data_IF_879978187988
#
_entry.id   IF_879978187988
#
_cell.length_a   1.000
_cell.length_b   1.000
_cell.length_c   1.000
_cell.angle_alpha   90.00
_cell.angle_beta   90.00
_cell.angle_gamma   90.00
#
_symmetry.space_group_name_H-M   'P 1'
#
loop_
_entity.id
_entity.type
_entity.pdbx_description
1 polymer ?
#
# COMPACT_ATOMS: atom_id res chain seq x y z
N UNK A 1 0.06 26.53 59.40
CA UNK A 1 1.45 25.80 59.04
C UNK A 1 1.47 25.27 57.89
N UNK A 2 1.82 26.22 57.23
CA UNK A 2 3.06 26.29 56.04
C UNK A 2 3.53 24.49 55.48
N UNK A 3 3.04 24.46 53.91
CA UNK A 3 3.65 23.65 53.45
C UNK A 3 4.05 23.72 52.19
N UNK A 4 5.55 23.48 52.28
CA UNK A 4 6.66 23.62 50.81
C UNK A 4 5.90 23.05 49.87
N UNK A 5 5.31 23.76 48.52
CA UNK A 5 5.69 23.28 47.46
C UNK A 5 7.12 23.19 46.81
N UNK A 6 7.89 21.94 46.30
CA UNK A 6 8.80 21.93 46.13
C UNK A 6 8.43 21.85 43.91
N UNK A 7 8.92 23.07 43.62
CA UNK A 7 8.66 22.55 42.20
C UNK A 7 10.22 22.40 41.29
N UNK A 8 9.64 20.86 41.01
CA UNK A 8 10.25 20.27 40.14
C UNK A 8 10.75 20.63 38.56
N UNK A 9 11.50 21.59 37.91
CA UNK A 9 11.34 21.98 36.58
C UNK A 9 12.56 21.03 36.16
N UNK A 10 11.44 20.00 35.65
CA UNK A 10 11.93 18.93 34.42
C UNK A 10 12.57 19.65 33.03
N UNK A 11 14.37 20.06 33.21
CA UNK A 11 15.09 20.80 32.08
C UNK A 11 14.81 19.76 30.91
N UNK A 12 13.81 19.35 29.77
CA UNK A 12 13.62 18.94 28.59
C UNK A 12 14.75 19.09 27.79
N UNK A 13 16.24 18.49 27.45
CA UNK A 13 17.40 18.60 27.22
C UNK A 13 16.53 18.33 25.96
N UNK A 14 16.20 18.99 25.00
CA UNK A 14 15.78 18.45 23.05
C UNK A 14 17.46 18.32 22.56
N UNK A 15 17.77 17.47 22.95
CA UNK A 15 18.49 16.87 21.92
C UNK A 15 18.57 16.79 20.58
N UNK A 16 18.75 18.15 20.12
CA UNK A 16 18.59 18.54 18.23
C UNK A 16 19.90 17.61 17.34
N UNK A 17 19.53 16.59 17.36
CA UNK A 17 20.52 15.78 16.49
C UNK A 17 20.38 16.62 15.05
N UNK A 18 21.32 17.22 15.01
CA UNK A 18 21.90 17.89 13.55
C UNK A 18 22.15 16.87 12.46
N UNK A 19 21.55 16.51 11.68
CA UNK A 19 21.23 15.20 11.24
C UNK A 19 22.76 16.35 9.65
N UNK A 20 23.86 15.56 10.26
CA UNK A 20 24.88 16.21 9.38
C UNK A 20 24.32 15.53 7.49
N UNK A 21 23.71 15.94 6.75
CA UNK A 21 23.65 15.73 5.52
C UNK A 21 25.07 14.99 4.95
N UNK A 22 24.21 13.53 5.70
CA UNK A 22 25.68 12.82 4.79
C UNK A 22 25.33 12.00 3.71
N UNK A 23 26.05 11.37 3.12
CA UNK A 23 26.26 10.82 1.53
C UNK A 23 26.18 9.26 2.22
N UNK A 24 24.95 8.55 2.57
CA UNK A 24 24.91 7.10 2.38
C UNK A 24 24.98 6.28 1.01
N UNK A 25 25.59 5.42 1.15
CA UNK A 25 25.74 4.32 0.46
C UNK A 25 24.30 3.30 0.44
N UNK A 26 23.37 3.13 -0.56
CA UNK A 26 21.84 2.22 -0.39
C UNK A 26 22.02 1.45 -1.31
N UNK A 27 22.08 0.10 -1.04
CA UNK A 27 22.03 -1.38 -1.38
C UNK A 27 20.31 -1.27 -1.72
N UNK A 28 20.47 -2.14 -3.33
CA UNK A 28 19.07 -2.42 -3.61
C UNK A 28 18.25 -3.20 -2.51
N UNK A 29 18.57 -4.00 -1.44
CA UNK A 29 18.30 -4.97 -0.58
C UNK A 29 17.60 -4.39 0.56
N UNK A 30 18.92 -3.00 0.78
CA UNK A 30 18.59 -2.24 2.05
C UNK A 30 17.45 -1.23 1.88
N UNK A 31 17.15 -0.93 0.87
CA UNK A 31 16.24 0.17 -0.37
C UNK A 31 14.99 -0.70 0.14
N UNK A 32 14.98 -1.43 -0.26
CA UNK A 32 13.64 -2.66 -0.27
C UNK A 32 13.78 -2.79 1.99
N UNK A 33 14.24 -2.92 2.46
CA UNK A 33 14.00 -3.02 3.85
C UNK A 33 13.37 -1.58 4.43
N UNK A 34 13.91 -0.59 4.16
CA UNK A 34 13.32 0.91 4.60
C UNK A 34 11.83 0.51 3.94
N UNK A 35 11.86 0.07 2.40
CA UNK A 35 10.19 0.27 1.69
C UNK A 35 9.26 -0.24 2.58
N UNK A 36 9.59 -1.59 3.19
CA UNK A 36 9.00 -2.71 4.11
C UNK A 36 8.49 -2.42 5.61
N UNK A 37 9.82 -1.23 5.74
CA UNK A 37 8.97 -0.95 7.26
C UNK A 37 9.00 0.82 7.27
N UNK A 38 8.73 1.42 6.42
CA UNK A 38 8.19 2.93 6.24
C UNK A 38 7.51 3.31 5.13
N UNK A 39 7.02 2.20 4.03
CA UNK A 39 6.51 2.44 2.93
C UNK A 39 4.93 2.52 3.69
N UNK A 40 4.15 3.60 3.15
CA UNK A 40 2.95 3.72 3.73
C UNK A 40 2.13 3.21 3.40
N UNK A 41 2.18 3.04 1.82
CA UNK A 41 1.25 1.55 1.67
C UNK A 41 0.96 -0.01 2.61
N UNK A 42 2.56 -0.27 2.88
CA UNK A 42 2.93 -1.39 3.90
C UNK A 42 1.69 -1.10 5.16
N UNK A 43 2.51 -0.21 5.75
CA UNK A 43 1.55 0.83 6.97
C UNK A 43 0.36 0.33 6.94
N UNK A 44 -0.50 0.73 5.58
CA UNK A 44 -2.08 0.82 5.61
C UNK A 44 -2.34 -0.56 5.88
N UNK A 45 -1.70 -1.78 4.95
CA UNK A 45 -2.05 -2.90 4.91
C UNK A 45 -1.95 -3.64 6.24
N UNK A 46 -1.06 -3.32 7.07
CA UNK A 46 -1.00 -3.76 8.61
C UNK A 46 -1.99 -3.14 9.34
N UNK A 47 -2.28 -1.72 9.07
CA UNK A 47 -3.63 -1.58 9.96
C UNK A 47 -4.74 -2.42 9.53
N UNK A 48 -5.03 -2.68 8.37
CA UNK A 48 -5.77 -3.75 7.83
C UNK A 48 -5.81 -5.33 8.23
N UNK A 49 -4.73 -5.61 8.65
CA UNK A 49 -4.48 -7.28 9.00
C UNK A 49 -4.94 -6.69 10.58
N UNK A 50 -4.56 -5.85 11.31
CA UNK A 50 -4.86 -5.26 12.88
C UNK A 50 -6.11 -5.21 12.99
N UNK A 51 -6.99 -4.62 12.11
CA UNK A 51 -8.72 -4.10 12.00
C UNK A 51 -9.05 -4.85 11.71
N UNK A 52 -8.87 -6.58 10.61
CA UNK A 52 -9.55 -7.60 10.58
C UNK A 52 -9.22 -8.80 12.07
N UNK A 53 -8.11 -8.44 12.69
CA UNK A 53 -7.70 -9.27 13.81
C UNK A 53 -8.92 -8.29 15.27
N UNK A 54 -9.23 -7.07 14.92
CA UNK A 54 -10.61 -6.40 15.58
C UNK A 54 -11.94 -7.03 15.51
N UNK A 55 -11.92 -7.54 14.11
CA UNK A 55 -13.39 -7.69 13.63
C UNK A 55 -13.50 -8.89 14.52
N UNK A 56 -12.47 -9.96 14.28
CA UNK A 56 -12.29 -11.35 15.27
C UNK A 56 -12.94 -11.05 16.49
N UNK A 57 -12.14 -10.05 17.40
CA UNK A 57 -12.78 -9.84 18.24
C UNK A 57 -14.11 -9.39 19.03
N UNK A 58 -14.77 -8.43 17.85
CA UNK A 58 -15.56 -8.31 17.88
C UNK A 58 -16.91 -9.17 17.68
N UNK A 59 -16.53 -10.49 16.81
CA UNK A 59 -17.16 -11.37 16.41
C UNK A 59 -17.70 -12.60 17.36
N UNK A 60 -16.61 -12.47 17.86
CA UNK A 60 -16.08 -13.57 19.18
C UNK A 60 -17.52 -12.81 20.55
N UNK A 61 -16.87 -11.31 20.42
CA UNK A 61 -17.88 -10.68 21.54
C UNK A 61 -19.41 -10.87 21.36
N UNK A 62 -19.55 -10.52 20.00
CA UNK A 62 -21.14 -10.85 19.95
C UNK A 62 -21.54 -12.39 20.03
N UNK A 63 -20.82 -13.63 20.67
CA UNK A 63 -21.38 -14.54 20.98
C UNK A 63 -21.03 -14.87 22.51
N UNK A 64 -20.12 -13.59 23.57
CA UNK A 64 -20.31 -13.41 24.63
C UNK A 64 -21.74 -12.98 25.44
N UNK A 65 -21.81 -13.08 26.84
CA UNK A 65 -22.96 -12.74 27.34
C UNK A 65 -22.72 -11.21 27.29
N UNK A 66 -23.69 -10.44 26.75
CA UNK A 66 -24.05 -9.19 27.29
C UNK A 66 -24.60 -8.47 28.44
N UNK A 67 -24.14 -7.42 29.09
CA UNK A 67 -24.81 -6.88 30.46
C UNK A 67 -25.10 -5.61 30.06
N UNK A 68 -26.11 -5.21 30.52
CA UNK A 68 -26.99 -4.18 29.89
C UNK A 68 -27.46 -3.07 31.10
N UNK A 69 -27.28 -1.96 31.56
CA UNK A 69 -27.70 -1.20 32.62
C UNK A 69 -28.56 0.22 32.23
N UNK A 70 -29.55 0.32 32.15
CA UNK A 70 -30.33 1.14 32.22
C UNK A 70 -31.18 1.70 33.40
N UNK A 71 -31.66 2.84 32.92
CA UNK A 71 -32.29 3.64 34.18
C UNK A 71 -33.12 4.74 33.48
N UNK A 72 -34.15 4.81 34.33
CA UNK A 72 -34.94 6.37 33.14
C UNK A 72 -35.83 6.87 34.96
N UNK A 73 -35.70 7.75 34.44
CA UNK A 73 -37.24 9.04 35.57
C UNK A 73 -37.92 9.17 34.51
N UNK A 74 -39.29 8.74 34.77
CA UNK A 74 -40.06 9.86 33.86
C UNK A 74 -41.02 10.66 34.78
N UNK A 75 -41.71 11.83 34.21
CA UNK A 75 -42.51 12.19 34.90
C UNK A 75 -43.87 12.67 33.83
N UNK A 76 -44.99 11.78 34.44
CA UNK A 76 -46.04 11.83 33.50
C UNK A 76 -46.70 13.53 33.91
N UNK A 77 -47.38 14.20 32.71
CA UNK A 77 -47.46 15.75 32.72
C UNK A 77 -49.28 15.74 32.77
N UNK A 78 -49.95 14.30 32.45
CA UNK A 78 -50.90 13.92 32.68
C UNK A 78 -50.92 12.54 33.38
N UNK A 79 -51.53 12.15 34.50
CA UNK A 79 -51.47 11.09 34.95
C UNK A 79 -52.56 9.93 34.12
N UNK A 80 -52.20 8.47 34.02
CA UNK A 80 -53.25 7.72 33.42
C UNK A 80 -54.24 7.77 34.03
N UNK A 81 -55.86 7.85 33.22
CA UNK A 81 -56.88 7.32 33.64
C UNK A 81 -57.22 5.48 33.23
N UNK A 82 -57.67 5.10 34.32
CA UNK A 82 -58.15 3.73 33.55
C UNK A 82 -59.89 3.67 33.78
N UNK A 83 -60.36 2.86 33.25
CA UNK A 83 -61.85 2.65 32.83
C UNK A 83 -62.38 1.23 33.65
N UNK A 84 -62.78 1.03 34.62
CA UNK A 84 -62.79 0.23 35.48
C UNK A 84 -64.34 0.11 35.36
N UNK A 85 -65.06 -1.15 35.39
CA UNK A 85 -66.54 -1.27 35.40
C UNK A 85 -66.99 -1.41 36.97
N UNK A 86 -67.54 -0.99 37.39
CA UNK A 86 -68.27 -0.98 38.99
C UNK A 86 -69.48 -2.00 38.97
N UNK A 87 -68.83 -3.13 40.07
CA UNK A 87 -69.31 -4.54 39.92
C UNK A 87 -70.68 -4.31 40.38
N UNK A 88 -71.04 -3.32 41.20
CA UNK A 88 -72.81 -2.95 41.71
C UNK A 88 -73.29 -2.61 41.08
N UNK A 89 -73.22 -1.48 39.72
CA UNK A 89 -73.53 -0.84 39.03
C UNK A 89 -73.71 -0.77 37.94
N UNK A 90 -72.39 -1.93 37.00
CA UNK A 90 -72.23 -1.94 35.54
C UNK A 90 -72.04 -0.92 34.83
N UNK A 91 -71.89 0.37 35.97
CA UNK A 91 -71.12 1.74 35.08
C UNK A 91 -69.86 1.78 34.64
N UNK A 92 -68.83 2.18 33.76
CA UNK A 92 -67.63 2.34 33.92
C UNK A 92 -67.20 3.63 34.36
N UNK A 93 -66.47 3.39 35.49
CA UNK A 93 -66.01 4.84 36.21
C UNK A 93 -64.64 4.89 35.91
N UNK A 94 -64.08 6.14 35.37
CA UNK A 94 -62.65 6.93 35.64
C UNK A 94 -62.02 6.49 37.34
N UNK A 95 -61.36 5.87 37.32
CA UNK A 95 -59.90 6.04 38.45
C UNK A 95 -58.54 6.20 37.87
N UNK A 96 -58.53 7.50 38.32
CA UNK A 96 -57.36 8.37 38.00
C UNK A 96 -56.06 7.66 38.85
N UNK A 97 -54.97 7.14 38.93
CA UNK A 97 -54.12 6.59 39.34
C UNK A 97 -53.04 8.39 39.75
N UNK A 98 -52.79 8.60 40.43
CA UNK A 98 -52.22 9.67 40.94
C UNK A 98 -50.72 9.79 40.89
N UNK A 99 -50.10 8.98 39.90
CA UNK A 99 -48.57 8.79 39.75
C UNK A 99 -47.82 9.61 38.76
N UNK A 100 -47.17 10.57 38.94
CA UNK A 100 -46.47 11.23 38.03
C UNK A 100 -45.28 11.56 38.23
N UNK A 101 -44.25 10.28 38.69
CA UNK A 101 -43.27 10.19 38.44
C UNK A 101 -42.80 8.92 38.79
N UNK A 102 -41.87 8.54 37.66
CA UNK A 102 -41.56 6.39 38.16
C UNK A 102 -40.23 6.73 37.76
N UNK A 103 -39.64 6.02 38.40
CA UNK A 103 -37.93 5.29 38.16
C UNK A 103 -38.59 4.19 37.43
N UNK A 104 -37.70 3.45 36.62
CA UNK A 104 -36.89 2.30 36.96
C UNK A 104 -35.32 2.25 36.45
N UNK A 105 -34.82 1.35 37.27
CA UNK A 105 -33.58 0.79 36.94
C UNK A 105 -33.66 -0.81 36.84
N UNK A 106 -32.80 -1.07 35.62
CA UNK A 106 -32.93 -2.35 34.66
C UNK A 106 -31.39 -2.86 34.44
N UNK A 107 -31.27 -3.58 34.76
CA UNK A 107 -29.52 -4.28 35.35
C UNK A 107 -30.23 -5.89 34.34
N UNK A 108 -29.88 -6.20 33.07
CA UNK A 108 -30.20 -7.40 32.22
C UNK A 108 -28.78 -8.03 31.48
N UNK A 109 -28.34 -8.81 31.77
CA UNK A 109 -27.97 -10.68 31.16
C UNK A 109 -28.22 -10.85 30.05
N UNK A 110 -27.75 -11.04 28.75
CA UNK A 110 -28.19 -11.39 27.75
C UNK A 110 -26.92 -12.63 26.79
N UNK A 111 -27.59 -13.50 26.36
CA UNK A 111 -26.50 -14.60 26.07
C UNK A 111 -26.98 -15.04 24.99
N UNK A 112 -26.71 -15.02 23.63
CA UNK A 112 -26.84 -15.88 22.71
C UNK A 112 -27.09 -17.16 22.54
N UNK A 113 -27.71 -18.21 22.56
CA UNK A 113 -27.29 -19.81 22.63
C UNK A 113 -27.77 -19.89 20.99
N UNK A 114 -28.54 -19.58 20.02
CA UNK A 114 -28.38 -19.80 18.69
C UNK A 114 -28.65 -18.89 17.88
N UNK A 115 -27.71 -18.04 17.32
CA UNK A 115 -27.83 -16.97 16.10
C UNK A 115 -26.74 -17.50 14.63
N UNK A 116 -27.61 -18.12 13.77
CA UNK A 116 -26.77 -18.58 12.39
C UNK A 116 -25.80 -17.33 11.86
N UNK A 117 -26.01 -15.72 12.17
CA UNK A 117 -24.66 -14.82 12.01
C UNK A 117 -23.79 -15.34 12.63
N UNK A 118 -23.92 -14.89 13.87
CA UNK A 118 -22.70 -15.05 14.77
C UNK A 118 -22.10 -16.74 14.61
N UNK A 119 -22.76 -17.18 14.24
CA UNK A 119 -22.28 -18.79 14.04
C UNK A 119 -21.24 -18.79 13.10
N UNK A 120 -21.35 -18.36 12.23
CA UNK A 120 -20.75 -18.18 10.73
C UNK A 120 -20.22 -17.09 10.37
N UNK A 121 -20.10 -15.67 11.55
CA UNK A 121 -18.77 -15.00 11.75
C UNK A 121 -18.03 -15.48 12.45
N UNK A 122 -18.01 -15.93 13.96
CA UNK A 122 -16.99 -17.13 14.44
C UNK A 122 -16.31 -17.79 13.84
N UNK A 123 -17.09 -18.63 13.20
CA UNK A 123 -16.46 -20.01 12.16
C UNK A 123 -15.75 -19.46 10.95
N UNK A 124 -15.94 -18.22 10.50
CA UNK A 124 -15.65 -17.62 9.28
C UNK A 124 -13.87 -16.50 10.19
N UNK A 125 -14.00 -16.72 11.37
CA UNK A 125 -13.06 -15.68 11.53
C UNK A 125 -11.58 -15.58 11.40
N UNK A 126 -11.42 -16.86 11.11
CA UNK A 126 -9.65 -17.34 10.53
C UNK A 126 -9.29 -16.69 9.19
N UNK A 127 -10.61 -17.08 8.16
CA UNK A 127 -10.74 -17.05 6.55
C UNK A 127 -10.55 -15.11 6.73
N UNK A 128 -11.05 -14.29 7.13
CA UNK A 128 -10.93 -13.15 7.04
C UNK A 128 -9.64 -12.23 7.81
N UNK A 129 -8.87 -13.09 8.61
CA UNK A 129 -7.41 -12.96 8.55
C UNK A 129 -6.50 -13.27 8.00
N UNK A 130 -6.76 -14.44 7.21
CA UNK A 130 -6.09 -15.14 5.87
C UNK A 130 -6.60 -14.01 4.69
N UNK A 131 -7.59 -13.69 4.71
CA UNK A 131 -7.93 -12.59 3.26
C UNK A 131 -6.62 -11.41 3.73
N UNK A 132 -6.92 -10.59 4.92
CA UNK A 132 -6.16 -9.79 5.24
C UNK A 132 -5.07 -9.76 4.91
N UNK A 133 -3.81 -10.72 5.35
CA UNK A 133 -2.62 -11.20 5.41
C UNK A 133 -2.34 -11.56 4.06
N UNK A 134 -3.07 -12.21 3.09
CA UNK A 134 -3.09 -12.08 1.46
C UNK A 134 -3.13 -10.67 0.75
N UNK A 135 -3.57 -10.02 1.46
CA UNK A 135 -3.70 -8.64 1.05
C UNK A 135 -2.26 -7.67 1.11
N UNK A 136 -2.32 -8.04 2.10
CA UNK A 136 -0.47 -7.73 3.09
C UNK A 136 0.51 -8.04 2.15
N UNK A 137 0.46 -9.75 1.66
CA UNK A 137 1.51 -9.81 0.77
C UNK A 137 1.66 -9.54 -0.79
N UNK A 138 0.35 -9.49 -0.81
CA UNK A 138 -0.19 -8.67 -2.51
C UNK A 138 0.66 -6.77 -2.31
N UNK A 139 0.50 -6.41 -0.99
CA UNK A 139 0.77 -4.77 -0.93
C UNK A 139 2.52 -4.86 -1.07
N UNK A 140 3.22 -6.28 -0.22
CA UNK A 140 4.45 -6.32 -0.27
C UNK A 140 5.29 -6.19 -1.52
N UNK A 141 4.69 -7.47 -2.39
CA UNK A 141 5.01 -7.68 -4.27
C UNK A 141 5.01 -6.53 -4.55
N UNK A 142 3.93 -5.81 -4.36
CA UNK A 142 4.28 -4.14 -5.35
C UNK A 142 5.03 -2.62 -4.89
N UNK A 143 5.19 -3.26 -3.37
CA UNK A 143 6.15 -2.42 -3.17
C UNK A 143 7.59 -2.78 -3.12
N UNK A 144 7.94 -3.94 -3.24
CA UNK A 144 9.23 -4.84 -3.45
C UNK A 144 9.58 -4.26 -4.67
N UNK A 145 8.79 -4.75 -6.01
CA UNK A 145 8.81 -3.94 -7.72
C UNK A 145 8.62 -2.84 -7.66
N UNK A 146 7.91 -1.86 -6.96
CA UNK A 146 7.98 -1.10 -7.49
C UNK A 146 9.29 0.34 -6.60
N UNK A 147 9.49 -0.43 -5.44
CA UNK A 147 11.22 -0.24 -4.80
C UNK A 147 12.37 -0.34 -5.82
N UNK A 148 12.32 -1.33 -6.39
CA UNK A 148 13.11 -1.99 -7.32
C UNK A 148 13.32 -1.11 -8.14
N UNK A 149 12.19 -0.71 -9.36
CA UNK A 149 12.13 0.19 -10.47
C UNK A 149 12.49 1.36 -10.34
N UNK A 150 12.29 2.22 -8.79
CA UNK A 150 12.55 3.55 -8.80
C UNK A 150 14.10 3.71 -8.56
N UNK A 151 14.66 2.36 -7.79
CA UNK A 151 15.68 2.25 -7.39
C UNK A 151 17.01 2.23 -8.60
N UNK A 152 16.12 1.27 -10.14
CA UNK A 152 17.14 1.28 -11.13
C UNK A 152 16.99 2.61 -11.64
N UNK A 153 15.73 3.18 -11.61
CA UNK A 153 15.98 4.37 -12.16
C UNK A 153 16.26 5.38 -11.82
N UNK A 154 16.24 5.52 -10.42
CA UNK A 154 17.43 6.84 -9.63
C UNK A 154 18.66 6.23 -9.96
N UNK A 155 19.37 5.14 -10.23
CA UNK A 155 20.89 4.13 -10.53
C UNK A 155 20.89 4.32 -12.20
N UNK A 156 19.73 5.00 -12.79
CA UNK A 156 20.19 5.17 -13.96
C UNK A 156 20.56 6.53 -14.45
N UNK A 157 19.46 7.62 -13.76
CA UNK A 157 19.47 8.78 -13.78
C UNK A 157 21.23 9.14 -13.44
N UNK A 158 21.43 8.67 -12.26
CA UNK A 158 22.86 8.89 -11.96
C UNK A 158 23.93 8.72 -13.20
N UNK A 159 23.69 7.62 -13.61
CA UNK A 159 24.76 7.02 -14.56
C UNK A 159 24.60 7.87 -16.10
N UNK A 160 23.52 8.95 -16.46
CA UNK A 160 23.30 9.89 -17.43
C UNK A 160 23.81 10.76 -17.43
N UNK A 161 24.10 11.30 -15.91
CA UNK A 161 24.92 12.51 -15.39
C UNK A 161 26.10 12.69 -15.46
N UNK A 162 26.97 11.34 -15.47
CA UNK A 162 28.05 10.87 -15.44
C UNK A 162 28.42 10.79 -16.96
N UNK A 163 27.57 10.21 -17.66
CA UNK A 163 27.98 10.18 -19.44
C UNK A 163 27.82 11.71 -19.83
N UNK A 164 27.16 12.72 -19.45
CA UNK A 164 27.37 14.03 -19.39
C UNK A 164 28.47 15.07 -19.31
N UNK A 165 28.61 14.65 -18.16
CA UNK A 165 29.86 15.33 -17.35
C UNK A 165 31.22 15.06 -17.88
N UNK A 166 30.96 13.20 -18.50
CA UNK A 166 32.63 12.94 -19.17
C UNK A 166 32.42 13.85 -20.89
N UNK A 167 31.08 13.60 -21.39
CA UNK A 167 31.18 14.14 -22.65
C UNK A 167 31.72 15.89 -22.51
N UNK A 168 31.42 16.51 -21.52
CA UNK A 168 31.80 17.97 -21.44
C UNK A 168 33.31 18.25 -20.77
N UNK A 169 33.91 17.09 -20.09
CA UNK A 169 35.22 17.00 -20.09
C UNK A 169 35.81 16.93 -21.31
N UNK A 170 35.12 15.84 -22.05
CA UNK A 170 35.39 15.70 -23.38
C UNK A 170 36.16 16.77 -24.54
N UNK A 171 34.85 17.30 -24.78
CA UNK A 171 34.69 18.49 -25.53
C UNK A 171 35.46 19.74 -25.31
N UNK A 172 35.55 20.15 -23.91
CA UNK A 172 36.52 20.59 -23.17
C UNK A 172 37.93 20.48 -23.27
N UNK A 173 38.30 19.50 -23.64
CA UNK A 173 39.78 18.95 -23.67
C UNK A 173 39.98 19.17 -25.40
N UNK A 174 39.06 19.04 -26.08
CA UNK A 174 39.14 19.53 -27.29
C UNK A 174 39.57 20.97 -27.65
N UNK A 175 38.51 21.32 -27.15
CA UNK A 175 38.26 22.92 -27.58
C UNK A 175 39.72 23.47 -27.25
N UNK A 176 40.33 22.86 -26.14
CA UNK A 176 41.93 23.29 -25.53
C UNK A 176 42.73 23.47 -26.47
N UNK A 177 42.67 22.19 -26.76
CA UNK A 177 43.76 21.47 -28.09
C UNK A 177 43.41 22.58 -29.18
N UNK A 178 42.24 22.48 -29.70
CA UNK A 178 41.88 23.76 -30.64
C UNK A 178 42.39 25.10 -30.53
N UNK A 179 42.36 25.49 -29.75
CA UNK A 179 42.72 26.74 -29.09
C UNK A 179 44.15 26.80 -29.28
N UNK A 180 45.02 26.17 -28.34
CA UNK A 180 46.45 25.86 -28.96
C UNK A 180 47.07 25.80 -29.89
N UNK A 181 45.88 24.79 -30.93
CA UNK A 181 46.62 24.33 -32.76
C UNK A 181 46.19 25.84 -33.09
N UNK A 182 45.23 26.93 -32.67
CA UNK A 182 44.64 28.34 -33.44
C UNK A 182 45.78 29.17 -33.31
N UNK A 183 46.36 29.45 -31.81
CA UNK A 183 47.41 30.27 -31.75
C UNK A 183 48.34 30.18 -32.22
N UNK A 184 48.76 28.63 -32.56
CA UNK A 184 50.22 28.39 -33.73
C UNK A 184 49.53 28.40 -35.37
N UNK A 185 48.49 28.63 -35.27
CA UNK A 185 48.19 28.81 -36.83
C UNK A 185 48.27 27.69 -37.85
N UNK A 186 47.99 26.38 -36.82
CA UNK A 186 47.49 25.20 -37.60
C UNK A 186 46.44 24.56 -37.97
N UNK A 187 45.32 25.20 -37.48
CA UNK A 187 44.03 25.24 -37.65
C UNK A 187 43.35 26.77 -37.91
N UNK A 188 41.53 26.48 -38.52
CA UNK A 188 41.37 27.77 -39.06
C UNK A 188 40.93 28.48 -37.84
N UNK A 189 40.28 29.61 -37.78
CA UNK A 189 39.35 30.10 -36.80
C UNK A 189 37.76 29.71 -36.74
N UNK A 190 37.67 29.12 -37.87
CA UNK A 190 36.06 28.34 -38.28
C UNK A 190 36.56 26.82 -37.29
N UNK A 191 37.44 26.56 -37.00
CA UNK A 191 37.29 25.32 -36.07
C UNK A 191 37.36 25.53 -34.89
N UNK A 192 38.03 26.55 -34.53
CA UNK A 192 37.96 27.39 -33.38
C UNK A 192 36.74 27.76 -32.68
N UNK A 193 35.92 28.34 -33.68
CA UNK A 193 34.78 28.60 -33.49
C UNK A 193 33.59 27.30 -33.13
N UNK A 194 33.75 26.26 -34.01
CA UNK A 194 33.15 24.68 -33.78
C UNK A 194 33.32 23.92 -32.72
N UNK A 195 34.70 24.50 -32.30
CA UNK A 195 35.36 24.08 -31.00
C UNK A 195 34.26 24.23 -29.18
N UNK A 196 33.85 26.11 -29.91
CA UNK A 196 33.67 26.69 -28.81
C UNK A 196 32.16 26.59 -28.79
N UNK A 197 31.25 26.13 -29.88
CA UNK A 197 29.91 26.10 -30.09
C UNK A 197 29.38 24.47 -29.22
N UNK A 198 30.68 23.42 -29.70
CA UNK A 198 30.35 21.79 -29.43
C UNK A 198 30.04 22.42 -27.86
N UNK A 199 31.48 22.77 -26.65
CA UNK A 199 31.30 22.95 -25.47
C UNK A 199 29.87 23.81 -25.09
N UNK A 200 29.38 24.53 -25.79
CA UNK A 200 27.84 25.43 -25.27
C UNK A 200 27.11 24.88 -25.72
N UNK A 201 27.00 23.67 -26.10
CA UNK A 201 25.66 22.49 -26.94
C UNK A 201 26.02 21.70 -25.51
N UNK A 202 26.63 20.92 -25.08
CA UNK A 202 26.92 20.38 -24.01
C UNK A 202 26.60 20.74 -22.19
N UNK A 203 27.16 21.96 -22.41
CA UNK A 203 26.70 22.51 -20.98
C UNK A 203 25.41 22.48 -20.81
N UNK A 204 24.33 22.76 -21.32
CA UNK A 204 23.05 22.42 -20.60
C UNK A 204 22.56 20.82 -20.92
N UNK A 205 23.20 19.84 -21.20
CA UNK A 205 22.67 18.72 -21.27
C UNK A 205 23.04 18.24 -20.12
N UNK A 206 24.13 18.63 -19.20
CA UNK A 206 24.66 18.19 -18.25
C UNK A 206 23.88 18.75 -17.01
N UNK A 207 23.23 20.14 -16.71
CA UNK A 207 22.37 20.58 -15.99
C UNK A 207 20.91 20.04 -16.39
N UNK A 208 20.71 19.57 -17.83
CA UNK A 208 19.23 18.94 -17.43
C UNK A 208 19.73 17.65 -16.98
N UNK A 209 20.88 16.61 -16.98
CA UNK A 209 20.69 15.38 -16.39
C UNK A 209 21.14 15.75 -14.76
N UNK A 210 21.68 16.12 -14.15
CA UNK A 210 21.84 16.86 -13.25
C UNK A 210 20.35 17.28 -12.17
N UNK A 211 19.02 17.99 -12.78
CA UNK A 211 18.04 17.88 -12.60
C UNK A 211 17.37 16.20 -12.91
N UNK A 212 17.67 15.97 -13.76
CA UNK A 212 16.50 14.55 -14.33
C UNK A 212 17.77 13.62 -12.72
N UNK A 213 18.69 13.42 -12.61
CA UNK A 213 19.61 12.69 -10.99
C UNK A 213 18.68 13.28 -9.64
N UNK A 214 18.57 14.56 -9.44
CA UNK A 214 17.79 15.05 -8.24
C UNK A 214 16.29 14.30 -8.66
N UNK A 215 15.59 14.85 -9.54
CA UNK A 215 14.10 14.49 -9.28
C UNK A 215 13.96 12.97 -9.33
N UNK A 216 15.22 11.82 -9.70
CA UNK A 216 15.02 10.42 -9.75
C UNK A 216 15.11 10.17 -8.39
N UNK A 217 16.44 10.51 -7.62
CA UNK A 217 16.30 10.09 -6.16
C UNK A 217 15.43 10.87 -5.35
N UNK A 218 14.90 11.84 -5.50
CA UNK A 218 13.81 12.38 -4.46
C UNK A 218 12.43 11.65 -4.98
N UNK A 219 12.04 10.98 -5.94
CA UNK A 219 11.11 10.14 -6.21
C UNK A 219 11.33 8.88 -5.31
N UNK A 220 12.82 8.71 -5.14
CA UNK A 220 12.63 7.01 -4.32
C UNK A 220 12.64 7.87 -3.21
N UNK A 221 13.47 8.58 -2.65
CA UNK A 221 13.44 9.02 -1.27
C UNK A 221 11.83 9.35 -0.60
N UNK A 222 11.14 9.80 -1.66
CA UNK A 222 9.62 10.20 -1.14
C UNK A 222 8.73 8.32 -0.93
N UNK A 223 8.89 7.89 -2.00
CA UNK A 223 8.61 6.58 -1.76
C UNK A 223 9.13 5.11 -0.63
N UNK A 224 10.32 5.50 -0.29
CA UNK A 224 10.38 5.12 1.20
C UNK A 224 10.50 5.70 1.85
N UNK A 225 10.15 7.11 2.13
CA UNK A 225 9.80 7.52 3.28
C UNK A 225 10.64 8.47 3.61
N UNK A 226 11.94 8.56 3.28
CA UNK A 226 13.64 9.19 3.79
C UNK A 226 13.08 10.45 3.33
N UNK A 227 14.46 11.16 4.51
CA UNK A 227 14.43 12.27 4.53
C UNK A 227 14.77 13.11 2.58
N UNK A 228 14.63 13.84 2.09
CA UNK A 228 14.83 14.68 0.97
C UNK A 228 16.36 15.61 1.28
N UNK A 229 16.40 15.76 2.42
CA UNK A 229 17.74 16.31 2.40
C UNK A 229 19.46 15.79 2.40
N UNK A 230 18.75 13.80 2.76
CA UNK A 230 19.88 12.52 2.52
C UNK A 230 20.32 12.82 1.05
N UNK A 231 21.49 12.81 0.92
CA UNK A 231 21.88 12.40 -0.41
C UNK A 231 22.24 10.93 -0.75
N UNK A 232 21.48 10.45 -1.25
CA UNK A 232 21.77 8.97 -1.56
C UNK A 232 22.72 8.39 -2.31
N UNK A 233 23.84 7.64 -2.31
CA UNK A 233 24.39 7.20 -2.88
C UNK A 233 24.26 5.45 -3.53
N UNK A 234 23.97 5.47 -4.97
CA UNK A 234 23.21 4.14 -5.50
C UNK A 234 24.37 3.82 -6.38
N UNK A 235 24.72 2.20 -5.59
CA UNK A 235 25.74 1.48 -6.60
C UNK A 235 24.96 0.66 -7.98
N UNK A 236 25.74 1.26 -8.66
CA UNK A 236 24.83 0.38 -10.10
C UNK A 236 25.43 -1.43 -10.56
N UNK A 237 26.65 -1.21 -9.98
CA UNK A 237 27.70 -2.28 -10.44
C UNK A 237 27.70 -3.40 -9.40
N UNK A 238 26.72 -3.58 -8.78
CA UNK A 238 25.72 -4.78 -7.65
C UNK A 238 24.69 -5.07 -8.61
N UNK A 239 24.33 -4.80 -9.75
CA UNK A 239 22.98 -5.06 -10.07
C UNK A 239 23.04 -7.01 -10.81
N UNK A 240 21.78 -7.14 -10.20
CA UNK A 240 21.71 -9.14 -11.02
C UNK A 240 22.67 -9.18 -12.24
N UNK A 241 23.26 -10.03 -12.09
CA UNK A 241 23.44 -11.00 -13.49
C UNK A 241 22.49 -11.23 -14.25
N UNK A 242 22.28 -10.83 -15.69
CA UNK A 242 21.37 -10.87 -16.77
C UNK A 242 21.34 -12.64 -17.00
N UNK A 243 20.25 -13.03 -16.86
CA UNK A 243 19.70 -13.97 -16.38
C UNK A 243 19.44 -14.90 -17.53
N UNK A 244 18.95 -16.23 -17.99
CA UNK A 244 17.95 -16.92 -18.86
C UNK A 244 16.58 -16.21 -18.94
N UNK A 245 16.02 -16.45 -20.27
CA UNK A 245 14.56 -15.73 -20.30
C UNK A 245 14.04 -17.29 -20.12
N UNK A 246 13.16 -17.30 -19.05
CA UNK A 246 12.14 -18.65 -18.78
C UNK A 246 10.71 -18.58 -19.73
N UNK A 247 10.70 -20.04 -19.82
CA UNK A 247 9.62 -20.34 -20.56
C UNK A 247 8.00 -19.69 -20.65
N UNK A 248 7.44 -19.61 -21.76
CA UNK A 248 6.29 -18.87 -21.76
C UNK A 248 5.60 -19.18 -20.83
N UNK A 249 5.05 -21.04 -20.65
CA UNK A 249 4.08 -21.98 -20.40
C UNK A 249 4.79 -22.04 -18.98
N UNK A 250 5.66 -22.16 -18.71
CA UNK A 250 6.34 -22.27 -17.02
C UNK A 250 5.90 -20.92 -16.45
N UNK A 251 6.46 -19.66 -16.99
CA UNK A 251 6.17 -18.69 -16.42
C UNK A 251 4.09 -18.74 -16.32
N UNK A 252 3.51 -18.80 -17.03
CA UNK A 252 1.96 -18.97 -17.13
C UNK A 252 1.00 -19.77 -15.96
N UNK A 253 2.23 -20.84 -15.47
CA UNK A 253 1.92 -22.11 -14.95
C UNK A 253 2.02 -21.27 -12.87
N UNK A 254 3.28 -20.91 -13.30
CA UNK A 254 3.85 -19.63 -11.98
C UNK A 254 2.70 -18.81 -11.86
N UNK A 255 2.43 -17.74 -13.13
CA UNK A 255 1.42 -16.96 -12.65
C UNK A 255 0.52 -16.93 -11.90
N UNK A 256 -0.27 -18.24 -12.61
CA UNK A 256 -1.80 -18.85 -11.76
C UNK A 256 -1.25 -19.21 -10.64
N UNK A 257 -0.49 -20.00 -10.29
CA UNK A 257 -0.35 -20.87 -9.41
C UNK A 257 0.37 -19.81 -8.05
N UNK A 258 1.08 -18.74 -8.17
CA UNK A 258 1.95 -18.11 -7.11
C UNK A 258 1.36 -16.89 -7.33
N UNK A 259 0.73 -15.89 -7.80
CA UNK A 259 0.36 -14.67 -7.98
C UNK A 259 -0.37 -14.37 -6.71
N UNK A 260 -0.16 -12.98 -6.31
CA UNK A 260 -0.36 -12.99 -4.81
C UNK A 260 -1.94 -11.39 -5.09
N UNK A 261 -1.70 -11.10 -5.92
CA UNK A 261 -3.03 -10.71 -6.47
C UNK A 261 -4.02 -11.25 -6.62
N UNK A 262 -3.98 -12.36 -7.26
CA UNK A 262 -4.93 -13.55 -7.42
C UNK A 262 -5.29 -14.60 -6.29
N UNK A 263 -4.55 -14.72 -5.37
CA UNK A 263 -4.33 -15.20 -4.10
C UNK A 263 -5.41 -14.70 -3.31
N UNK A 264 -5.12 -13.26 -3.20
CA UNK A 264 -6.37 -12.19 -2.42
C UNK A 264 -7.44 -12.23 -2.88
N UNK A 265 -7.65 -12.03 -3.86
CA UNK A 265 -8.69 -12.31 -4.52
C UNK A 265 -9.46 -13.75 -4.20
N UNK A 266 -8.77 -15.10 -4.83
CA UNK A 266 -9.76 -16.22 -4.24
C UNK A 266 -10.22 -15.93 -2.85
N UNK A 267 -9.67 -15.67 -1.90
CA UNK A 267 -9.61 -15.39 -0.22
C UNK A 267 -11.04 -14.67 -0.32
N UNK A 268 -10.68 -13.64 -1.01
CA UNK A 268 -12.15 -12.60 -1.26
C UNK A 268 -12.94 -12.60 -1.70
N UNK A 269 -13.22 -13.94 -2.32
CA UNK A 269 -14.67 -15.01 -3.02
C UNK A 269 -14.96 -15.68 -1.89
N UNK A 270 -13.93 -16.33 -1.07
CA UNK A 270 -14.47 -17.00 0.17
C UNK A 270 -15.11 -16.51 1.32
N UNK A 271 -14.99 -15.43 1.72
CA UNK A 271 -15.11 -14.31 2.35
C UNK A 271 -16.28 -13.79 1.81
N UNK A 272 -16.69 -13.53 0.57
CA UNK A 272 -17.67 -13.15 0.49
C UNK A 272 -19.04 -13.99 0.26
N UNK A 273 -18.36 -15.50 -0.19
CA UNK A 273 -19.46 -16.47 -0.07
C UNK A 273 -19.72 -17.03 1.32
N UNK A 274 -19.43 -16.38 2.79
CA UNK A 274 -19.37 -16.27 3.55
C UNK A 274 -20.59 -15.24 4.47
N UNK A 275 -20.47 -14.79 3.82
CA UNK A 275 -21.51 -13.31 3.89
C UNK A 275 -22.68 -13.64 3.34
N UNK A 276 -22.98 -14.29 1.98
CA UNK A 276 -24.15 -14.96 1.52
C UNK A 276 -24.49 -15.89 2.71
N UNK A 277 -23.66 -16.59 3.25
CA UNK A 277 -24.16 -17.49 4.62
C UNK A 277 -24.89 -16.68 5.61
N UNK A 278 -24.25 -15.45 5.96
CA UNK A 278 -24.88 -14.75 7.12
C UNK A 278 -26.05 -14.13 6.82
N UNK A 279 -26.15 -13.76 5.30
CA UNK A 279 -27.39 -13.02 4.72
C UNK A 279 -28.84 -14.22 5.06
N UNK A 280 -28.40 -15.67 4.91
CA UNK A 280 -29.34 -16.44 4.76
C UNK A 280 -29.65 -16.91 6.22
N UNK A 281 -28.47 -16.73 7.36
CA UNK A 281 -29.24 -16.81 8.52
C UNK A 281 -30.42 -15.63 9.29
N UNK A 282 -30.72 -15.17 8.71
CA UNK A 282 -32.43 -14.60 8.82
C UNK A 282 -33.28 -14.99 8.21
N UNK A 283 -33.15 -16.56 8.06
CA UNK A 283 -34.16 -17.81 7.59
C UNK A 283 -34.41 -18.51 9.06
N UNK A 284 -33.00 -18.59 9.66
CA UNK A 284 -33.24 -19.75 11.07
C UNK A 284 -33.67 -18.30 12.18
N UNK A 285 -34.43 -19.20 13.33
CA UNK A 285 -34.92 -18.42 14.66
C UNK A 285 -33.21 -17.94 15.16
N UNK A 286 -33.47 -16.90 16.28
CA UNK A 286 -32.22 -16.57 16.95
C UNK A 286 -33.11 -17.27 18.61
N UNK A 287 -31.57 -17.69 19.32
CA UNK A 287 -32.50 -18.15 20.56
C UNK A 287 -31.60 -17.66 21.65
N UNK A 288 -31.72 -16.82 22.34
CA UNK A 288 -30.92 -16.26 23.66
C UNK A 288 -31.78 -16.66 24.89
N UNK A 289 -30.69 -16.84 25.77
CA UNK A 289 -31.15 -16.72 27.43
C UNK A 289 -31.29 -15.37 27.88
N UNK A 290 -31.71 -14.72 28.59
CA UNK A 290 -31.73 -13.54 29.32
C UNK A 290 -32.46 -13.90 31.16
N UNK A 291 -31.43 -12.88 31.85
CA UNK A 291 -31.56 -12.97 33.25
C UNK A 291 -31.70 -11.23 33.59
N UNK A 292 -32.67 -10.65 34.00
CA UNK A 292 -32.95 -9.28 34.01
C UNK A 292 -33.57 -9.13 35.71
N UNK A 293 -33.01 -8.30 36.61
CA UNK A 293 -33.41 -7.41 37.28
C UNK A 293 -33.95 -6.30 37.30
N UNK A 294 -34.98 -5.37 37.54
CA UNK A 294 -35.45 -4.69 37.72
C UNK A 294 -35.79 -4.25 39.48
N UNK A 295 -35.31 -2.68 39.04
CA UNK A 295 -35.76 -1.88 40.17
C UNK A 295 -36.86 -0.59 40.14
N UNK A 296 -37.82 -0.74 40.40
CA UNK A 296 -39.27 0.43 39.83
C UNK A 296 -40.02 1.13 41.16
N UNK A 297 -39.67 2.36 41.26
CA UNK A 297 -40.52 3.21 42.00
C UNK A 297 -41.79 4.03 41.31
N UNK A 298 -42.51 4.64 42.44
CA UNK A 298 -43.83 5.58 41.78
C UNK A 298 -44.12 6.18 42.59
N UNK A 299 -44.11 7.66 42.62
CA UNK A 299 -44.40 8.60 43.34
C UNK A 299 -45.31 9.78 42.35
N UNK A 300 -45.69 10.66 43.64
CA UNK A 300 -45.83 12.06 43.06
C UNK A 300 -45.71 13.08 43.65
N UNK A 301 -43.93 13.08 44.61
CA UNK A 301 -43.26 13.70 45.04
C UNK A 301 -41.67 13.03 45.48
N UNK A 302 -40.76 13.68 45.52
CA UNK A 302 -39.15 13.12 45.53
C UNK A 302 -39.16 12.36 46.86
N UNK A 303 -40.21 12.96 47.51
CA UNK A 303 -39.76 12.32 49.35
C UNK A 303 -40.04 10.93 50.01
N UNK A 304 -40.73 9.92 49.33
CA UNK A 304 -40.92 9.04 49.68
C UNK A 304 -41.23 7.76 48.46
N UNK A 305 -40.68 7.21 48.21
CA UNK A 305 -40.74 6.47 46.73
C UNK A 305 -41.18 5.03 47.13
N UNK A 306 -42.15 4.44 46.31
CA UNK A 306 -42.67 3.21 46.73
C UNK A 306 -41.69 2.62 45.83
N UNK A 307 -41.03 1.77 46.27
CA UNK A 307 -40.30 0.86 44.90
C UNK A 307 -40.27 -0.77 45.71
N UNK A 308 -40.23 -2.07 44.34
CA UNK A 308 -40.00 -2.89 44.71
C UNK A 308 -38.94 -3.45 43.53
N UNK A 309 -38.45 -4.32 44.09
CA UNK A 309 -37.36 -5.08 42.95
C UNK A 309 -38.05 -6.05 42.45
N UNK A 310 -38.10 -6.63 41.38
CA UNK A 310 -38.34 -8.17 39.89
C UNK A 310 -37.46 -8.40 39.65
N UNK A 311 -37.19 -9.63 39.66
CA UNK A 311 -36.14 -10.10 39.04
C UNK A 311 -37.06 -11.46 38.31
N UNK A 312 -36.48 -11.68 37.13
CA UNK A 312 -36.60 -13.35 35.87
C UNK A 312 -35.81 -13.43 35.06
N UNK A 313 -35.40 -15.05 34.79
CA UNK A 313 -34.91 -15.37 34.13
C UNK A 313 -35.46 -16.33 32.69
N UNK A 314 -35.53 -15.64 31.73
CA UNK A 314 -36.28 -16.56 30.56
C UNK A 314 -35.47 -17.22 29.23
N UNK A 315 -35.94 -17.38 28.25
CA UNK A 315 -35.79 -17.96 27.15
C UNK A 315 -36.36 -16.82 25.85
N UNK A 316 -35.59 -16.12 25.12
CA UNK A 316 -36.10 -15.45 23.85
C UNK A 316 -36.10 -16.61 22.55
N UNK A 317 -36.94 -16.85 21.82
CA UNK A 317 -37.36 -17.40 20.46
C UNK A 317 -37.75 -16.05 19.52
N UNK A 318 -37.25 -15.98 18.55
CA UNK A 318 -37.59 -15.12 17.77
C UNK A 318 -37.09 -15.73 16.40
N UNK A 319 -38.15 -15.63 15.38
CA UNK A 319 -37.29 -16.22 14.36
C UNK A 319 -38.59 -14.99 13.22
N UNK A 320 -37.85 -14.43 11.84
CA UNK A 320 -38.97 -13.96 10.91
C UNK A 320 -39.35 -14.74 9.91
N UNK A 321 -41.23 -14.53 10.08
CA UNK A 321 -41.34 -15.43 9.13
C UNK A 321 -41.70 -14.93 8.05
N UNK A 322 -42.19 -13.78 7.94
CA UNK A 322 -42.36 -12.70 6.52
C UNK A 322 -41.83 -11.22 7.01
N UNK A 323 -40.97 -10.73 6.42
CA UNK A 323 -40.17 -9.31 5.98
C UNK A 323 -40.36 -8.74 4.85
N UNK A 324 -41.51 -9.02 4.26
CA UNK A 324 -41.66 -8.45 2.80
C UNK A 324 -40.55 -8.65 1.52
N UNK A 325 -40.10 -9.68 1.53
CA UNK A 325 -39.26 -10.30 0.98
C UNK A 325 -37.68 -9.84 0.74
N UNK A 326 -37.33 -9.11 2.39
CA UNK A 326 -36.14 -8.23 2.73
C UNK A 326 -35.01 -9.11 2.53
N UNK A 327 -35.13 -10.39 3.31
CA UNK A 327 -34.19 -11.22 3.46
C UNK A 327 -33.70 -12.18 2.28
N UNK A 328 -34.27 -12.19 1.44
CA UNK A 328 -34.68 -12.87 -0.19
C UNK A 328 -33.53 -11.64 -1.02
N UNK A 329 -34.23 -10.39 -0.99
CA UNK A 329 -33.29 -9.56 -1.56
C UNK A 329 -31.67 -9.65 -1.30
N UNK A 330 -31.81 -9.70 -0.25
CA UNK A 330 -29.90 -9.44 0.84
C UNK A 330 -29.25 -10.59 0.31
N UNK A 331 -29.49 -11.58 0.25
CA UNK A 331 -29.30 -13.14 0.12
C UNK A 331 -28.97 -12.82 -1.64
N UNK A 332 -29.74 -12.71 -2.43
CA UNK A 332 -29.40 -12.24 -3.98
C UNK A 332 -28.50 -11.19 -3.89
N UNK A 333 -29.03 -10.41 -3.63
CA UNK A 333 -27.56 -9.02 -3.21
C UNK A 333 -26.68 -9.59 -3.37
N UNK A 334 -26.16 -10.67 -2.05
CA UNK A 334 -24.58 -10.88 -1.71
C UNK A 334 -24.29 -12.10 -2.40
N UNK A 335 -25.44 -12.89 -3.22
CA UNK A 335 -24.81 -13.72 -4.34
C UNK A 335 -24.18 -13.03 -5.28
N UNK A 336 -24.84 -11.82 -6.23
CA UNK A 336 -24.31 -10.74 -7.09
C UNK A 336 -22.56 -10.90 -6.59
N UNK A 337 -23.01 -10.21 -5.61
CA UNK A 337 -21.49 -9.80 -5.14
C UNK A 337 -20.60 -11.00 -4.93
N UNK A 338 -20.62 -11.82 -5.00
CA UNK A 338 -19.68 -13.03 -5.62
C UNK A 338 -19.32 -13.64 -6.99
N UNK A 339 -20.53 -13.29 -7.11
CA UNK A 339 -20.38 -13.52 -9.05
C UNK A 339 -19.44 -12.25 -9.82
N UNK A 340 -19.90 -11.30 -9.21
CA UNK A 340 -19.19 -9.78 -9.51
C UNK A 340 -17.88 -9.96 -9.48
N UNK A 341 -17.16 -10.34 -8.09
CA UNK A 341 -15.83 -10.81 -7.52
C UNK A 341 -15.26 -12.11 -8.36
N UNK A 342 -16.05 -13.03 -8.61
CA UNK A 342 -15.91 -14.20 -9.67
C UNK A 342 -15.44 -13.79 -10.82
N UNK A 343 -16.33 -12.79 -11.28
CA UNK A 343 -15.50 -11.86 -12.74
C UNK A 343 -14.55 -11.01 -12.95
N UNK A 344 -14.53 -10.42 -11.87
CA UNK A 344 -12.65 -9.71 -11.12
C UNK A 344 -11.84 -11.12 -11.47
N UNK A 345 -11.96 -12.21 -11.12
CA UNK A 345 -11.03 -13.09 -11.00
C UNK A 345 -10.89 -13.98 -12.27
N UNK A 346 -11.86 -13.49 -13.31
CA UNK A 346 -11.38 -13.96 -14.52
C UNK A 346 -10.67 -13.15 -15.51
N UNK A 347 -11.02 -11.78 -14.99
CA UNK A 347 -10.83 -10.57 -15.58
C UNK A 347 -8.77 -10.37 -15.53
N UNK A 348 -8.67 -10.90 -13.93
CA UNK A 348 -7.30 -10.81 -13.54
C UNK A 348 -6.72 -11.85 -14.09
N UNK A 349 -7.39 -13.14 -14.41
CA UNK A 349 -6.56 -14.28 -15.18
C UNK A 349 -6.14 -13.70 -16.70
N UNK A 350 -7.50 -13.47 -17.38
CA UNK A 350 -6.77 -12.81 -18.93
C UNK A 350 -5.41 -11.87 -18.65
N UNK A 351 -5.54 -11.29 -18.05
CA UNK A 351 -4.72 -9.80 -18.02
C UNK A 351 -2.86 -10.38 -17.52
N UNK A 352 -3.30 -11.40 -16.37
CA UNK A 352 -2.06 -12.47 -16.03
C UNK A 352 -1.37 -13.00 -17.13
N UNK A 353 -2.17 -13.38 -18.34
CA UNK A 353 -1.82 -13.93 -19.25
C UNK A 353 -1.31 -13.10 -20.46
N UNK A 354 -1.78 -11.71 -20.12
CA UNK A 354 -1.37 -11.06 -21.27
C UNK A 354 0.00 -10.20 -20.47
N UNK A 355 0.12 -9.91 -19.63
CA UNK A 355 0.97 -9.55 -18.80
C UNK A 355 2.25 -10.69 -18.75
N UNK A 356 2.35 -11.66 -18.66
CA UNK A 356 3.15 -12.75 -18.73
C UNK A 356 3.80 -12.68 -19.81
N UNK A 357 3.27 -12.70 -20.67
CA UNK A 357 3.66 -13.07 -22.68
C UNK A 357 4.34 -11.43 -22.86
N UNK A 358 3.91 -10.43 -22.23
CA UNK A 358 4.49 -9.16 -22.57
C UNK A 358 5.45 -9.15 -21.80
N UNK A 359 6.08 -9.09 -21.06
CA UNK A 359 6.89 -9.37 -19.87
C UNK A 359 8.13 -10.10 -20.41
N UNK A 360 7.91 -11.54 -20.37
CA UNK A 360 8.63 -12.43 -21.35
C UNK A 360 9.38 -11.61 -22.96
N UNK A 361 8.56 -11.08 -23.81
CA UNK A 361 9.00 -10.72 -24.82
C UNK A 361 10.07 -9.27 -24.79
N UNK A 362 9.61 -8.65 -23.27
CA UNK A 362 10.09 -7.24 -23.27
C UNK A 362 11.30 -7.70 -22.67
N UNK A 363 11.69 -8.56 -22.11
CA UNK A 363 12.73 -9.50 -21.48
C UNK A 363 13.68 -9.99 -22.04
N UNK A 364 13.50 -10.62 -23.12
CA UNK A 364 14.27 -11.90 -24.06
C UNK A 364 14.69 -10.04 -25.25
N UNK A 365 13.70 -9.09 -25.43
CA UNK A 365 14.17 -7.85 -26.22
C UNK A 365 15.20 -7.05 -25.48
N UNK A 366 15.35 -6.77 -24.14
CA UNK A 366 16.09 -5.87 -23.51
C UNK A 366 17.14 -6.47 -23.21
N UNK A 367 17.03 -7.88 -22.76
CA UNK A 367 18.44 -8.94 -22.71
C UNK A 367 19.56 -9.12 -24.34
N UNK A 368 18.65 -9.03 -25.98
CA UNK A 368 19.53 -8.59 -26.53
C UNK A 368 19.83 -7.56 -26.90
N UNK A 369 19.19 -6.51 -27.01
CA UNK A 369 19.59 -5.15 -26.57
C UNK A 369 20.83 -4.84 -25.97
N UNK A 370 21.04 -5.53 -24.50
CA UNK A 370 21.97 -5.27 -23.53
C UNK A 370 23.24 -5.70 -24.46
N UNK A 371 23.35 -7.12 -25.42
CA UNK A 371 24.53 -7.39 -26.13
C UNK A 371 24.68 -6.61 -26.76
N UNK A 372 23.84 -6.18 -27.56
CA UNK A 372 24.61 -5.35 -28.77
C UNK A 372 25.18 -4.06 -28.22
N UNK A 373 24.17 -3.27 -27.43
CA UNK A 373 25.17 -2.22 -26.97
C UNK A 373 26.57 -2.01 -26.61
N UNK A 374 26.82 -3.68 -25.03
CA UNK A 374 28.14 -3.52 -24.90
C UNK A 374 29.17 -3.37 -25.90
N UNK A 375 28.82 -4.15 -27.25
CA UNK A 375 30.11 -4.13 -28.13
C UNK A 375 29.98 -2.51 -28.81
N UNK A 376 29.02 -2.15 -29.53
CA UNK A 376 28.39 -0.71 -30.04
C UNK A 376 29.29 0.34 -28.81
N UNK A 377 29.08 0.45 -27.30
CA UNK A 377 30.19 1.40 -26.46
C UNK A 377 31.35 0.99 -26.84
N UNK A 378 31.85 -0.33 -26.94
CA UNK A 378 33.69 -0.68 -27.43
C UNK A 378 34.16 0.20 -28.70
N UNK A 379 33.50 -0.69 -29.40
CA UNK A 379 33.65 0.23 -31.05
C UNK A 379 33.37 1.96 -31.22
N UNK A 380 32.70 1.81 -30.34
CA UNK A 380 32.39 4.30 -29.98
C UNK A 380 33.50 4.27 -29.60
N UNK A 381 33.65 3.63 -28.42
CA UNK A 381 34.94 4.60 -27.96
C UNK A 381 36.27 4.19 -28.46
N UNK A 382 36.74 3.01 -29.20
CA UNK A 382 37.74 2.95 -29.88
C UNK A 382 37.20 4.01 -31.09
N UNK A 383 36.84 4.23 -31.80
CA UNK A 383 36.74 5.03 -32.46
C UNK A 383 36.68 6.50 -32.42
N UNK A 384 36.27 6.92 -30.86
CA UNK A 384 36.47 8.44 -30.88
C UNK A 384 38.21 8.33 -30.39
N UNK A 385 39.12 7.40 -29.81
CA UNK A 385 39.85 7.73 -29.87
C UNK A 385 40.92 7.54 -31.39
N UNK A 386 40.51 6.69 -31.82
CA UNK A 386 41.22 7.30 -33.14
C UNK A 386 41.04 8.38 -33.77
N UNK A 387 40.09 8.87 -33.75
CA UNK A 387 39.61 10.58 -34.28
C UNK A 387 40.60 11.49 -33.46
N UNK A 388 40.73 11.27 -32.21
CA UNK A 388 41.47 12.50 -31.16
C UNK A 388 43.06 11.94 -31.66
N UNK A 389 43.28 10.53 -31.81
CA UNK A 389 45.00 10.71 -32.79
C UNK A 389 45.66 10.96 -33.79
N UNK A 390 44.47 10.80 -34.78
CA UNK A 390 44.37 11.49 -36.26
C UNK A 390 44.10 12.77 -36.37
N UNK A 391 43.40 13.29 -35.39
CA UNK A 391 43.51 15.06 -35.13
C UNK A 391 44.86 15.91 -34.70
N UNK A 392 45.40 15.21 -33.75
CA UNK A 392 46.53 15.33 -33.18
C UNK A 392 47.56 15.47 -34.02
N UNK A 393 47.79 14.73 -34.56
CA UNK A 393 48.78 14.23 -36.15
C UNK A 393 48.24 15.06 -37.53
N UNK A 394 47.28 15.95 -37.48
CA UNK A 394 47.11 16.69 -38.24
C UNK A 394 46.48 16.12 -39.88
N UNK A 395 46.47 14.74 -39.20
CA UNK A 395 45.35 13.59 -40.34
C UNK A 395 44.15 13.52 -40.64
N UNK A 396 43.46 14.27 -39.79
CA UNK A 396 42.09 14.11 -39.18
C UNK A 396 41.51 15.50 -39.36
N UNK A 397 39.92 15.23 -38.84
CA UNK A 397 39.00 16.76 -39.17
C UNK A 397 38.69 16.65 -37.61
N UNK A 398 38.12 17.97 -37.26
CA UNK A 398 37.13 18.09 -36.12
C UNK A 398 36.05 17.80 -36.07
N UNK A 399 35.48 17.61 -37.51
CA UNK A 399 34.01 17.42 -37.32
C UNK A 399 34.27 15.64 -37.22
N UNK A 400 35.54 14.70 -37.31
CA UNK A 400 35.34 13.48 -36.84
C UNK A 400 35.52 13.39 -35.27
N UNK A 401 36.37 14.12 -34.54
CA UNK A 401 36.34 13.47 -33.24
C UNK A 401 34.40 14.32 -32.39
N UNK A 402 33.89 14.94 -33.21
CA UNK A 402 32.40 15.71 -32.51
C UNK A 402 31.83 14.27 -33.19
N UNK A 403 31.83 13.96 -34.15
CA UNK A 403 30.93 13.04 -34.73
C UNK A 403 31.25 11.65 -33.76
N UNK A 404 32.54 11.03 -33.59
CA UNK A 404 32.91 10.14 -32.44
C UNK A 404 32.68 10.32 -31.23
N UNK A 405 32.49 11.17 -30.59
CA UNK A 405 32.06 11.77 -29.33
C UNK A 405 30.84 11.60 -29.07
N UNK A 406 29.73 12.28 -29.89
CA UNK A 406 28.01 12.24 -30.54
C UNK A 406 27.69 10.84 -30.14
N UNK A 407 28.61 10.02 -31.30
CA UNK A 407 28.70 8.62 -31.47
C UNK A 407 28.44 7.45 -29.82
N UNK A 408 30.01 7.97 -29.29
CA UNK A 408 30.02 7.42 -28.17
C UNK A 408 29.25 7.58 -27.04
N UNK A 409 28.73 8.91 -26.18
CA UNK A 409 27.72 9.33 -25.84
C UNK A 409 26.62 8.47 -25.55
N UNK A 410 25.91 8.89 -27.13
CA UNK A 410 24.98 8.12 -27.46
C UNK A 410 24.79 6.65 -27.11
N UNK A 411 25.71 5.66 -27.60
CA UNK A 411 26.04 4.22 -27.29
C UNK A 411 26.15 3.95 -25.98
N UNK A 412 26.77 4.90 -25.22
CA UNK A 412 26.66 4.65 -23.79
C UNK A 412 25.28 4.98 -22.95
N UNK A 413 24.48 6.33 -23.76
CA UNK A 413 23.20 6.50 -22.77
C UNK A 413 22.49 4.93 -23.44
N UNK A 414 22.39 4.74 -24.45
CA UNK A 414 21.82 3.30 -24.70
C UNK A 414 21.93 1.95 -24.45
N UNK A 415 23.24 1.70 -23.51
CA UNK A 415 23.53 0.87 -23.00
C UNK A 415 23.07 1.06 -21.33
N UNK A 416 22.96 2.26 -20.71
CA UNK A 416 22.05 2.85 -19.21
C UNK A 416 20.83 2.43 -19.58
N UNK A 417 19.92 2.38 -20.76
CA UNK A 417 18.72 2.67 -20.86
C UNK A 417 18.48 1.09 -21.61
N UNK A 418 19.52 0.10 -21.73
CA UNK A 418 19.13 -1.46 -22.22
C UNK A 418 19.13 -1.90 -20.93
N UNK A 419 20.02 -1.65 -20.18
CA UNK A 419 20.14 -2.21 -18.73
C UNK A 419 19.30 -1.89 -17.52
N UNK A 420 18.74 -0.61 -17.87
CA UNK A 420 17.37 0.08 -17.12
C UNK A 420 15.93 -0.74 -17.29
N UNK A 421 16.04 -1.46 -18.81
CA UNK A 421 14.47 -1.87 -18.94
C UNK A 421 14.82 -3.14 -18.98
N UNK A 422 15.76 -3.82 -18.90
CA UNK A 422 15.96 -5.23 -18.13
C UNK A 422 15.73 -5.37 -17.11
N UNK A 423 16.28 -4.18 -16.00
CA UNK A 423 16.69 -4.53 -14.58
C UNK A 423 14.45 -4.19 -14.35
N UNK A 424 14.03 -3.38 -14.51
CA UNK A 424 12.63 -2.70 -14.60
C UNK A 424 11.65 -4.29 -15.19
N UNK A 425 12.06 -4.39 -16.24
CA UNK A 425 11.18 -5.64 -16.69
C UNK A 425 11.23 -6.94 -16.00
N UNK A 426 12.27 -7.38 -15.45
CA UNK A 426 12.64 -8.53 -14.48
C UNK A 426 12.38 -8.34 -13.13
N UNK A 427 11.96 -7.01 -12.36
CA UNK A 427 11.32 -6.65 -11.47
C UNK A 427 9.51 -7.49 -11.35
N UNK A 428 9.13 -6.91 -12.82
CA UNK A 428 7.64 -6.68 -13.18
C UNK A 428 7.62 -7.98 -13.56
N UNK A 429 8.46 -9.08 -14.36
CA UNK A 429 8.36 -10.69 -14.64
C UNK A 429 7.94 -11.38 -12.88
N UNK A 430 9.02 -11.06 -11.77
CA UNK A 430 9.15 -11.86 -10.63
C UNK A 430 7.87 -11.17 -9.74
N UNK A 431 7.10 -10.02 -10.02
CA UNK A 431 5.75 -9.79 -9.28
C UNK A 431 5.04 -10.66 -9.93
N UNK A 432 4.57 -10.47 -11.37
CA UNK A 432 3.29 -11.42 -12.19
C UNK A 432 3.34 -12.36 -11.67
N UNK A 433 4.67 -13.51 -11.54
CA UNK A 433 5.30 -14.45 -11.28
C UNK A 433 4.95 -15.10 -9.87
N UNK A 434 4.95 -14.03 -9.16
CA UNK A 434 4.57 -14.62 -7.89
C UNK A 434 6.19 -14.41 -6.93
N UNK A 435 7.44 -14.15 -7.74
CA UNK A 435 8.78 -14.60 -6.97
C UNK A 435 9.77 -13.95 -6.35
N UNK A 436 8.25 -13.30 -5.25
CA UNK A 436 9.19 -12.28 -4.66
C UNK A 436 9.42 -12.81 -2.99
N UNK A 437 10.88 -13.01 -2.89
CA UNK A 437 11.78 -13.27 -1.66
C UNK A 437 10.96 -13.85 -0.54
N UNK A 438 10.58 -14.56 0.00
CA UNK A 438 9.92 -14.78 1.36
C UNK A 438 10.07 -13.71 2.71
N UNK A 439 11.53 -13.94 2.33
CA UNK A 439 12.52 -12.81 3.53
C UNK A 439 11.48 -11.50 3.80
N UNK A 440 11.16 -10.96 2.59
CA UNK A 440 10.22 -9.87 2.68
C UNK A 440 8.70 -9.86 2.98
N UNK A 441 8.40 -11.07 3.24
CA UNK A 441 6.86 -11.18 3.83
C UNK A 441 6.83 -11.33 4.73
N UNK A 442 7.82 -11.58 5.94
CA UNK A 442 8.46 -11.92 6.85
C UNK A 442 8.76 -10.41 7.81
N UNK A 443 9.44 -9.39 6.82
CA UNK A 443 9.71 -8.26 7.17
C UNK A 443 8.28 -7.45 7.76
N UNK A 444 7.81 -7.50 6.80
CA UNK A 444 6.27 -6.72 6.43
C UNK A 444 5.35 -6.98 7.52
N UNK A 445 5.23 -8.46 8.54
CA UNK A 445 4.61 -8.85 8.90
C UNK A 445 4.60 -8.29 10.36
#
# INVERSE_FOLDING_TARGET
>A
MLSTRLLAAVFMIANTVVAIAGSRPISLEEAIEIGLKQNKNIIVSRLNVERAKSQIRDAYGSAMPSLNVNASVNRLIQPPVFFFPNPATGKVSPLEIPVNTTYTMTAQVQQILFNGAVMTAVSSSELYLDAANAQLDAAVAEVVTETKKKYYQAAAAAAYYRVAVSALENVKKTQQTVASLFSEGFVSEFDKIRADVAVANVEPLVVESESGRYAAQAALQTYLALDLTDTLILSIDKLPSIGAVPDVESALQLAISANYDLRALDLQIQVASKMVNIQESDYYPTIAAYGQWQHQGQRDNFANWLSAPTSLVGLNFSMNIFNGLKTQAKVEQSKIDVATIVERRAQLLDILELQTRTVLNQLAAAKARIGAQASTVSQAQRGYEISQVRYTEGEGRLIEISDAETALSRAKVNEISARLDYHTTLAEYERVTGQIDERYRQLAR
#
